data_IF_599649146918
#
_entry.id   IF_599649146918
#
_cell.length_a   1.000
_cell.length_b   1.000
_cell.length_c   1.000
_cell.angle_alpha   90.00
_cell.angle_beta   90.00
_cell.angle_gamma   90.00
#
_symmetry.space_group_name_H-M   'P 1'
#
loop_
_entity.id
_entity.type
_entity.pdbx_description
1 polymer ?
#
# COMPACT_ATOMS: atom_id res chain seq x y z
N UNK A 1 -12.55 55.40 -30.90
CA UNK A 1 -12.12 55.29 -32.28
C UNK A 1 -11.05 54.43 -32.25
N UNK A 2 -11.13 53.16 -32.96
CA UNK A 2 -10.28 52.34 -33.73
C UNK A 2 -10.81 50.39 -33.16
N UNK A 3 -11.65 50.27 -34.46
CA UNK A 3 -11.79 49.02 -34.36
C UNK A 3 -10.17 48.35 -34.57
N UNK A 4 -10.95 47.02 -34.48
CA UNK A 4 -9.63 45.68 -34.72
C UNK A 4 -9.73 44.94 -36.12
N UNK A 5 -8.81 45.04 -36.83
CA UNK A 5 -8.55 44.02 -38.64
C UNK A 5 -9.02 42.78 -37.96
N UNK A 6 -9.84 42.05 -38.52
CA UNK A 6 -9.70 40.81 -39.02
C UNK A 6 -8.65 40.46 -39.97
N UNK A 7 -7.89 39.25 -39.47
CA UNK A 7 -7.57 38.34 -40.05
C UNK A 7 -7.66 37.31 -40.56
N UNK A 8 -8.30 37.01 -42.24
CA UNK A 8 -9.08 35.98 -43.09
C UNK A 8 -7.47 36.34 -44.40
N UNK A 9 -7.17 34.80 -44.66
CA UNK A 9 -7.05 34.99 -46.35
C UNK A 9 -5.00 34.70 -45.96
N UNK A 10 -5.04 33.01 -45.72
CA UNK A 10 -3.99 32.60 -46.75
C UNK A 10 -4.16 30.90 -46.57
N UNK A 11 -4.19 30.60 -47.77
CA UNK A 11 -4.29 28.99 -47.81
C UNK A 11 -3.58 29.45 -48.94
N UNK A 12 -2.54 27.94 -48.95
CA UNK A 12 -1.88 28.04 -50.35
C UNK A 12 -1.87 26.25 -50.38
N UNK A 13 -2.45 26.18 -52.16
CA UNK A 13 -3.12 25.23 -53.05
C UNK A 13 -2.07 24.09 -52.99
N UNK A 14 -2.98 23.21 -53.52
CA UNK A 14 -3.14 22.06 -53.99
C UNK A 14 -1.81 21.38 -54.56
N UNK A 15 -0.68 20.56 -53.98
CA UNK A 15 -0.11 20.06 -55.16
C UNK A 15 0.09 18.51 -55.38
N UNK A 16 -0.19 18.06 -56.68
CA UNK A 16 0.28 17.09 -57.18
C UNK A 16 1.00 15.36 -56.67
N UNK A 17 -0.15 14.48 -56.29
CA UNK A 17 0.33 13.22 -56.14
C UNK A 17 1.15 12.49 -57.23
N UNK A 18 2.06 11.74 -57.29
CA UNK A 18 2.66 10.63 -58.33
C UNK A 18 1.94 9.21 -58.24
N UNK A 19 1.64 9.02 -59.64
CA UNK A 19 0.79 7.49 -59.93
C UNK A 19 1.92 6.60 -59.57
N UNK A 20 1.75 5.16 -59.50
CA UNK A 20 2.52 4.12 -59.45
C UNK A 20 2.56 3.41 -60.32
N UNK A 21 3.31 2.83 -60.58
CA UNK A 21 3.74 1.88 -61.86
C UNK A 21 3.11 0.19 -61.27
N UNK A 22 2.33 -0.13 -62.06
CA UNK A 22 1.44 -1.22 -62.48
C UNK A 22 2.72 -2.68 -62.38
N UNK A 23 2.28 -4.06 -61.76
CA UNK A 23 2.44 -4.60 -62.28
C UNK A 23 3.73 -6.33 -62.53
N UNK A 24 3.82 -6.56 -61.20
CA UNK A 24 4.48 -7.90 -61.70
C UNK A 24 3.83 -9.29 -61.39
N UNK A 25 4.12 -9.97 -61.89
CA UNK A 25 2.98 -11.52 -62.25
C UNK A 25 3.45 -12.62 -60.64
N UNK A 26 2.92 -12.96 -60.74
CA UNK A 26 2.69 -13.91 -59.65
C UNK A 26 3.58 -15.07 -60.47
N UNK A 27 4.36 -15.84 -59.69
CA UNK A 27 5.00 -17.51 -60.57
C UNK A 27 5.00 -18.48 -59.04
N UNK A 28 4.14 -19.48 -59.14
CA UNK A 28 3.93 -20.55 -58.26
C UNK A 28 5.68 -21.01 -57.76
N UNK A 29 6.14 -21.19 -56.81
CA UNK A 29 6.77 -22.39 -56.57
C UNK A 29 6.15 -23.30 -55.46
N UNK A 30 5.81 -24.19 -55.19
CA UNK A 30 5.47 -25.66 -54.61
C UNK A 30 6.72 -26.20 -54.24
N UNK A 31 7.41 -26.27 -52.89
CA UNK A 31 7.70 -27.46 -52.72
C UNK A 31 8.71 -27.10 -51.37
N UNK A 32 7.98 -28.11 -50.46
CA UNK A 32 8.90 -28.36 -48.87
C UNK A 32 8.28 -28.26 -48.01
N UNK A 33 7.52 -28.83 -47.21
CA UNK A 33 6.75 -29.34 -46.01
C UNK A 33 8.19 -29.95 -45.57
N UNK A 34 8.83 -29.15 -44.33
CA UNK A 34 9.53 -29.30 -43.73
C UNK A 34 8.98 -29.47 -42.17
N UNK A 35 8.74 -30.40 -41.68
CA UNK A 35 8.47 -30.43 -40.30
C UNK A 35 9.01 -30.29 -39.29
N UNK A 36 9.05 -29.26 -38.57
CA UNK A 36 9.74 -28.86 -37.92
C UNK A 36 9.08 -29.10 -36.52
N UNK A 37 9.38 -30.24 -35.85
CA UNK A 37 8.78 -30.81 -34.61
C UNK A 37 9.59 -29.71 -33.51
N UNK A 38 8.72 -28.45 -33.28
CA UNK A 38 9.10 -27.78 -32.13
C UNK A 38 9.01 -28.26 -30.74
N UNK A 39 10.17 -29.46 -30.32
CA UNK A 39 10.05 -29.74 -28.79
C UNK A 39 9.97 -28.28 -27.87
N UNK A 40 8.36 -28.14 -27.85
CA UNK A 40 8.09 -26.85 -26.70
C UNK A 40 9.00 -27.69 -25.16
N UNK A 41 9.90 -27.30 -25.01
CA UNK A 41 11.04 -27.17 -23.78
C UNK A 41 9.93 -27.04 -22.82
N UNK A 42 9.09 -28.10 -22.10
CA UNK A 42 8.54 -27.99 -20.71
C UNK A 42 9.54 -27.43 -19.79
N UNK A 43 9.42 -26.00 -19.49
CA UNK A 43 10.11 -25.26 -18.47
C UNK A 43 9.28 -25.96 -17.41
N UNK A 44 10.23 -26.59 -16.38
CA UNK A 44 9.65 -27.08 -15.03
C UNK A 44 8.80 -25.27 -14.64
N UNK A 45 7.24 -25.97 -14.02
CA UNK A 45 6.42 -24.97 -13.56
C UNK A 45 7.40 -24.96 -12.19
N UNK A 46 7.49 -23.80 -11.96
CA UNK A 46 7.68 -23.41 -10.49
C UNK A 46 6.71 -24.07 -9.34
N UNK A 47 7.47 -24.55 -8.53
CA UNK A 47 6.44 -25.33 -7.97
C UNK A 47 5.42 -23.65 -7.02
N UNK A 48 4.27 -23.40 -6.88
CA UNK A 48 3.37 -22.73 -6.77
C UNK A 48 3.80 -22.47 -5.44
N UNK A 49 3.62 -21.84 -4.37
CA UNK A 49 3.99 -21.16 -3.25
C UNK A 49 2.86 -21.78 -2.59
N UNK A 50 3.31 -22.31 -1.38
CA UNK A 50 1.61 -23.52 -0.41
C UNK A 50 1.13 -22.37 0.22
N UNK A 51 -0.38 -22.32 0.87
CA UNK A 51 -0.98 -21.53 1.57
C UNK A 51 -0.36 -20.48 2.45
N UNK A 52 0.41 -21.78 3.33
CA UNK A 52 1.85 -20.97 4.55
C UNK A 52 2.38 -20.34 3.84
N UNK A 53 3.38 -20.39 2.95
CA UNK A 53 4.35 -19.63 2.11
C UNK A 53 3.53 -18.33 2.08
N UNK A 54 2.41 -18.22 1.73
CA UNK A 54 1.92 -17.01 0.95
C UNK A 54 1.36 -16.28 2.05
N UNK A 55 0.99 -17.00 3.45
CA UNK A 55 0.15 -16.10 4.39
C UNK A 55 1.69 -15.84 5.12
N UNK A 56 2.72 -16.23 4.87
CA UNK A 56 4.04 -15.85 5.44
C UNK A 56 4.40 -14.99 5.11
N UNK A 57 4.86 -14.87 3.84
CA UNK A 57 4.81 -13.49 2.82
C UNK A 57 3.93 -12.22 3.02
N UNK A 58 2.44 -12.59 2.95
CA UNK A 58 1.47 -12.05 3.35
C UNK A 58 1.41 -10.90 4.67
N UNK A 59 2.64 -11.12 5.31
CA UNK A 59 2.92 -10.55 7.09
C UNK A 59 4.13 -10.37 6.99
N UNK A 60 4.78 -9.98 5.95
CA UNK A 60 6.54 -9.45 5.86
C UNK A 60 5.68 -7.88 5.17
N UNK A 61 6.28 -7.41 5.64
CA UNK A 61 6.22 -5.69 5.41
C UNK A 61 7.78 -5.52 4.50
N UNK A 62 8.29 -6.34 4.07
CA UNK A 62 9.23 -5.76 3.47
C UNK A 62 9.67 -7.18 2.40
N UNK A 63 8.25 -7.89 2.38
CA UNK A 63 8.43 -8.99 1.11
C UNK A 63 8.94 -9.09 0.27
N UNK A 64 9.34 -9.46 -0.99
CA UNK A 64 9.66 -9.96 -2.44
C UNK A 64 8.30 -10.37 -3.00
N UNK A 65 7.52 -9.67 -2.48
CA UNK A 65 5.76 -10.34 -3.26
C UNK A 65 4.83 -8.66 -3.44
N UNK A 66 4.57 -8.64 -4.40
CA UNK A 66 3.66 -7.38 -5.62
C UNK A 66 2.07 -7.25 -4.83
N UNK A 67 2.33 -6.92 -3.75
CA UNK A 67 0.69 -6.77 -3.07
C UNK A 67 -0.05 -6.09 -3.35
N UNK A 68 -1.59 -5.81 -3.02
CA UNK A 68 -2.42 -4.54 -3.36
C UNK A 68 -3.25 -5.08 -1.87
N UNK A 69 -2.85 -4.89 -0.27
CA UNK A 69 -4.01 -4.22 0.88
C UNK A 69 -5.26 -3.55 0.59
N UNK A 70 -5.96 -4.07 0.75
CA UNK A 70 -7.15 -2.85 1.54
C UNK A 70 -7.21 -3.19 2.97
N UNK A 71 -7.62 -2.20 3.66
CA UNK A 71 -7.35 -2.34 4.95
C UNK A 71 -8.10 -1.52 5.62
N UNK A 72 -9.55 -2.23 6.10
CA UNK A 72 -10.33 -0.72 6.35
C UNK A 72 -9.88 -1.07 7.84
N UNK A 73 -10.23 0.05 8.68
CA UNK A 73 -10.32 0.09 10.33
C UNK A 73 -11.67 1.14 10.41
N UNK A 74 -12.56 0.34 11.24
CA UNK A 74 -13.35 1.30 11.80
C UNK A 74 -12.60 1.21 13.01
N UNK A 75 -13.22 2.67 13.57
CA UNK A 75 -13.29 3.18 14.71
C UNK A 75 -14.06 3.52 15.25
N UNK A 76 -14.16 3.18 16.54
CA UNK A 76 -15.62 3.65 17.25
C UNK A 76 -15.45 4.56 18.70
N UNK A 77 -16.34 4.91 18.90
CA UNK A 77 -16.09 6.25 19.74
C UNK A 77 -14.93 7.52 19.38
N UNK A 78 -15.40 7.71 18.44
CA UNK A 78 -14.06 8.89 17.79
C UNK A 78 -14.89 10.16 18.29
N UNK A 79 -13.84 10.79 19.03
CA UNK A 79 -14.12 13.00 19.48
C UNK A 79 -15.34 12.53 20.02
N UNK A 80 -15.82 13.73 20.41
CA UNK A 80 -16.79 14.40 21.51
C UNK A 80 -17.89 13.91 21.42
N UNK A 81 -18.14 13.33 20.31
CA UNK A 81 -19.82 12.61 20.13
C UNK A 81 -20.03 11.07 19.88
N UNK A 82 -18.68 10.78 20.23
CA UNK A 82 -18.58 9.03 20.09
C UNK A 82 -19.11 8.42 18.87
N UNK A 83 -18.38 9.17 18.10
CA UNK A 83 -19.10 8.94 16.42
C UNK A 83 -18.05 7.79 16.11
N UNK A 84 -18.58 7.02 14.78
CA UNK A 84 -17.92 5.96 14.12
C UNK A 84 -17.02 6.50 13.03
N UNK A 85 -15.59 6.71 13.17
CA UNK A 85 -14.67 7.17 12.21
C UNK A 85 -14.06 5.74 11.10
N UNK A 86 -14.64 5.90 9.76
CA UNK A 86 -13.73 4.46 8.97
C UNK A 86 -12.63 5.06 8.44
N UNK A 87 -11.80 4.67 8.08
CA UNK A 87 -10.20 4.61 7.42
C UNK A 87 -10.02 3.17 6.37
N UNK A 88 -10.33 3.36 5.02
CA UNK A 88 -10.22 2.69 4.31
C UNK A 88 -8.84 2.87 3.79
N UNK A 89 -7.74 2.32 3.90
CA UNK A 89 -6.62 2.22 3.42
C UNK A 89 -6.03 1.46 2.54
N UNK A 90 -6.12 1.68 1.47
CA UNK A 90 -5.13 1.14 -0.11
C UNK A 90 -3.85 1.29 0.03
N UNK A 91 -3.07 -0.03 0.08
CA UNK A 91 -1.52 -0.23 0.43
C UNK A 91 -0.97 -0.82 -0.71
N UNK A 92 -0.67 -0.66 -1.98
CA UNK A 92 0.02 -1.17 -2.79
C UNK A 92 1.69 -1.31 -2.68
N UNK A 93 2.14 -2.35 -2.71
CA UNK A 93 3.79 -3.04 -2.16
C UNK A 93 4.28 -3.51 -3.51
N UNK A 94 5.12 -2.67 -4.01
CA UNK A 94 6.06 -2.70 -5.13
C UNK A 94 7.61 -3.07 -4.60
N UNK A 95 7.77 -4.69 -4.43
CA UNK A 95 9.33 -5.02 -4.61
C UNK A 95 9.99 -4.21 -5.77
N UNK A 96 11.12 -3.73 -5.81
CA UNK A 96 11.93 -3.68 -7.36
C UNK A 96 13.27 -4.16 -6.68
N UNK A 97 13.90 -4.91 -7.59
CA UNK A 97 15.40 -5.60 -7.06
C UNK A 97 16.53 -4.34 -7.58
N UNK A 98 17.45 -4.30 -6.87
CA UNK A 98 17.93 -3.15 -7.67
C UNK A 98 19.73 -4.22 -7.38
N UNK A 99 20.04 -5.51 -7.30
CA UNK A 99 20.85 -5.88 -7.44
C UNK A 99 20.91 -7.12 -6.90
N UNK A 100 22.24 -8.30 -6.91
CA UNK A 100 21.47 -9.57 -6.27
C UNK A 100 21.72 -9.40 -4.91
N UNK A 101 21.78 -8.29 -4.19
CA UNK A 101 22.69 -8.49 -2.96
C UNK A 101 21.36 -7.43 -1.71
N UNK A 102 20.83 -6.65 -2.64
CA UNK A 102 19.75 -5.59 -2.27
C UNK A 102 18.32 -5.46 -3.13
N UNK A 103 17.19 -5.16 -2.48
CA UNK A 103 15.93 -4.99 -2.79
C UNK A 103 15.64 -3.77 -2.27
N UNK A 104 14.84 -2.90 -3.25
CA UNK A 104 13.89 -1.62 -2.64
C UNK A 104 12.40 -2.05 -2.30
N UNK A 105 12.07 -2.01 -1.68
CA UNK A 105 10.68 -2.16 -1.40
C UNK A 105 9.83 -0.81 -0.90
N UNK A 106 8.70 -0.06 -2.02
CA UNK A 106 8.22 0.59 -1.94
C UNK A 106 6.25 0.29 -1.55
N UNK A 107 6.12 1.28 -0.55
CA UNK A 107 4.79 0.94 0.30
C UNK A 107 4.17 2.58 0.22
N UNK A 108 3.14 2.69 -1.07
CA UNK A 108 2.33 3.58 -0.50
C UNK A 108 0.97 3.61 -0.17
N UNK A 109 0.60 4.07 1.11
CA UNK A 109 -0.82 4.05 1.75
C UNK A 109 -1.72 5.04 1.23
N UNK A 110 -2.57 5.21 0.44
CA UNK A 110 -3.60 5.73 0.46
C UNK A 110 -4.83 5.66 1.38
N UNK A 111 -5.02 6.41 1.92
CA UNK A 111 -5.89 6.30 2.65
C UNK A 111 -7.89 7.25 2.01
N UNK A 112 -8.82 6.72 2.53
CA UNK A 112 -10.09 6.97 1.99
C UNK A 112 -10.83 7.06 3.29
N UNK A 113 -11.17 8.45 3.94
CA UNK A 113 -11.20 8.47 5.55
C UNK A 113 -12.70 8.92 5.22
N UNK A 114 -13.83 8.58 6.80
CA UNK A 114 -15.03 8.86 6.77
C UNK A 114 -15.08 9.47 7.97
N UNK A 115 -14.92 10.81 8.80
CA UNK A 115 -14.72 11.54 9.38
C UNK A 115 -15.93 11.78 10.45
N UNK A 116 -16.79 11.63 10.89
CA UNK A 116 -17.63 11.64 11.98
C UNK A 116 -17.92 13.23 12.37
N UNK A 117 -19.10 14.00 12.43
CA UNK A 117 -19.08 15.57 12.41
C UNK A 117 -18.69 15.58 14.30
N UNK A 118 -17.64 16.92 14.83
CA UNK A 118 -17.28 16.26 16.01
C UNK A 118 -18.09 17.52 16.69
N UNK A 119 -19.05 18.53 16.33
CA UNK A 119 -20.01 19.40 16.95
C UNK A 119 -21.20 19.65 16.23
N UNK A 120 -22.05 19.50 17.47
CA UNK A 120 -23.41 19.67 17.02
C UNK A 120 -23.89 20.61 15.26
N UNK A 121 -24.67 20.06 14.81
CA UNK A 121 -24.61 20.29 13.18
C UNK A 121 -23.65 20.18 12.40
N UNK A 122 -22.55 19.23 12.53
CA UNK A 122 -21.60 18.66 11.85
C UNK A 122 -21.86 17.72 11.06
N UNK A 123 -22.12 17.81 10.02
CA UNK A 123 -21.85 16.55 9.26
C UNK A 123 -20.91 15.16 9.00
N UNK A 124 -20.87 14.50 8.93
CA UNK A 124 -19.77 13.68 8.16
C UNK A 124 -19.03 14.05 7.20
N UNK A 125 -17.46 13.72 7.02
CA UNK A 125 -16.96 14.07 5.83
C UNK A 125 -15.95 13.03 5.37
N UNK A 126 -16.11 12.87 4.42
CA UNK A 126 -15.66 11.47 3.33
C UNK A 126 -14.80 11.90 2.34
N UNK A 127 -13.68 11.91 1.93
CA UNK A 127 -12.84 12.10 0.79
C UNK A 127 -11.23 11.17 1.47
N UNK A 128 -10.25 11.56 0.62
CA UNK A 128 -8.80 11.18 0.55
C UNK A 128 -8.03 12.00 1.87
N UNK A 129 -7.63 11.28 2.69
CA UNK A 129 -6.49 11.86 3.38
C UNK A 129 -5.18 12.01 2.61
N UNK A 130 -3.94 12.17 4.28
CA UNK A 130 -2.98 12.40 3.14
C UNK A 130 -2.20 11.00 3.03
N UNK A 131 -1.54 11.62 1.86
CA UNK A 131 -1.23 9.97 1.56
C UNK A 131 0.50 9.98 2.47
N UNK A 132 0.67 8.28 2.69
CA UNK A 132 2.49 8.37 3.17
C UNK A 132 3.14 6.95 2.13
N UNK A 133 4.29 7.42 1.87
CA UNK A 133 5.10 6.48 0.66
C UNK A 133 6.55 6.36 1.49
N UNK A 134 6.26 5.01 1.83
CA UNK A 134 7.82 4.67 2.30
C UNK A 134 8.90 3.81 1.52
N UNK A 135 9.87 3.66 1.27
CA UNK A 135 10.97 3.44 0.46
C UNK A 135 11.78 2.24 1.49
N UNK A 136 11.79 1.12 1.37
CA UNK A 136 12.82 0.71 2.09
C UNK A 136 13.72 0.03 1.50
N UNK A 137 14.72 0.03 2.09
CA UNK A 137 16.37 -0.75 1.35
C UNK A 137 16.41 -2.57 2.35
N UNK A 138 16.58 -2.94 1.98
CA UNK A 138 16.53 -4.50 2.27
C UNK A 138 17.50 -5.53 1.44
N UNK A 139 17.81 -6.25 2.25
CA UNK A 139 18.67 -7.88 1.59
C UNK A 139 17.89 -8.47 0.96
N UNK A 140 18.36 -8.75 -0.19
CA UNK A 140 17.67 -9.85 -1.21
C UNK A 140 17.56 -11.22 -0.78
N UNK A 141 18.53 -11.66 0.19
CA UNK A 141 18.30 -13.17 0.39
C UNK A 141 18.55 -12.88 1.85
N UNK A 142 17.84 -12.37 2.28
CA UNK A 142 17.51 -12.69 3.77
C UNK A 142 17.76 -13.86 4.90
N UNK A 143 18.22 -14.12 5.60
CA UNK A 143 17.91 -15.63 6.45
C UNK A 143 16.95 -15.12 7.13
N UNK A 144 16.94 -15.70 8.18
CA UNK A 144 15.37 -15.74 9.75
C UNK A 144 15.16 -14.13 9.87
N UNK A 145 16.51 -13.51 10.08
CA UNK A 145 16.34 -11.87 9.77
C UNK A 145 16.05 -11.13 9.13
N UNK A 146 14.87 -10.80 8.75
CA UNK A 146 14.42 -9.74 8.00
C UNK A 146 14.00 -8.34 8.26
N UNK A 147 15.27 -7.42 7.55
CA UNK A 147 14.88 -6.01 8.16
C UNK A 147 15.06 -5.31 6.64
N UNK A 148 14.70 -3.85 7.03
CA UNK A 148 14.69 -2.87 6.19
C UNK A 148 14.46 -1.71 6.64
N UNK A 149 15.18 -0.63 5.78
CA UNK A 149 15.17 0.73 6.32
C UNK A 149 15.08 1.32 5.64
N UNK A 150 14.80 2.47 5.53
CA UNK A 150 14.34 3.68 4.35
C UNK A 150 13.40 4.89 4.71
N UNK A 151 13.52 6.55 4.15
CA UNK A 151 13.19 7.63 4.26
C UNK A 151 11.11 7.18 4.60
N UNK A 152 10.54 7.37 5.04
CA UNK A 152 8.83 7.65 4.69
C UNK A 152 8.81 9.19 4.48
N UNK A 153 7.30 9.52 3.61
CA UNK A 153 7.58 10.44 2.94
C UNK A 153 5.73 10.50 3.28
N UNK A 154 5.22 11.63 3.71
CA UNK A 154 3.95 11.85 4.00
C UNK A 154 3.63 13.10 2.75
N UNK A 155 2.88 12.99 1.86
CA UNK A 155 2.14 13.82 0.97
C UNK A 155 0.37 14.60 0.97
N UNK A 156 0.62 15.28 0.93
CA UNK A 156 -0.67 16.38 1.38
C UNK A 156 -1.59 16.41 0.39
N UNK A 157 -2.24 15.61 0.78
CA UNK A 157 -2.97 14.64 -0.80
C UNK A 157 -4.39 14.75 -0.08
N UNK A 158 -4.94 15.36 1.20
CA UNK A 158 -6.00 15.20 1.99
C UNK A 158 -6.91 16.50 1.24
N UNK A 159 -8.47 15.64 0.53
CA UNK A 159 -9.27 16.48 -0.18
C UNK A 159 -10.24 17.49 0.89
N UNK A 160 -9.63 17.58 1.83
CA UNK A 160 -10.90 18.47 3.11
C UNK A 160 -9.67 18.51 4.53
N UNK A 161 -9.55 19.88 4.97
CA UNK A 161 -8.89 20.39 5.83
C UNK A 161 -8.94 19.30 7.29
N UNK A 162 -10.20 18.77 7.79
CA UNK A 162 -10.70 17.73 8.18
C UNK A 162 -10.26 15.90 7.94
N UNK A 163 -9.43 15.83 6.76
CA UNK A 163 -9.32 14.29 6.56
C UNK A 163 -7.33 14.43 6.39
N UNK A 164 -6.62 14.98 7.06
CA UNK A 164 -5.42 15.22 6.75
C UNK A 164 -4.81 16.41 7.26
N UNK A 165 -3.55 16.41 7.93
CA UNK A 165 -2.85 17.90 8.00
C UNK A 165 -2.23 18.68 6.82
N UNK A 166 -2.18 18.42 5.65
CA UNK A 166 -2.02 18.86 4.41
C UNK A 166 -1.21 19.42 4.18
N UNK A 167 0.13 19.05 4.88
CA UNK A 167 1.82 19.38 4.98
C UNK A 167 2.98 18.50 4.66
N UNK A 168 3.79 18.66 3.81
CA UNK A 168 4.55 17.55 3.42
C UNK A 168 5.14 16.86 5.47
N UNK A 169 5.86 16.10 5.16
CA UNK A 169 6.55 15.14 5.91
C UNK A 169 7.56 14.34 5.56
N UNK A 170 8.53 14.33 6.43
CA UNK A 170 9.66 12.93 6.37
C UNK A 170 10.08 12.70 7.16
N UNK A 171 10.66 11.34 7.99
CA UNK A 171 11.10 11.05 8.24
C UNK A 171 11.54 9.34 8.10
N UNK A 172 12.86 8.85 9.12
CA UNK A 172 13.13 7.70 9.37
C UNK A 172 11.73 6.56 9.45
N UNK A 173 11.72 5.00 8.79
CA UNK A 173 11.46 3.97 8.82
C UNK A 173 12.13 2.97 9.14
N UNK A 174 11.71 2.19 9.84
CA UNK A 174 12.62 1.03 10.47
C UNK A 174 11.83 -0.44 10.65
N UNK A 175 12.20 -1.54 9.86
CA UNK A 175 10.92 -2.66 10.26
C UNK A 175 12.37 -4.11 10.55
N UNK A 176 11.72 -4.69 11.24
CA UNK A 176 12.82 -6.31 11.82
C UNK A 176 11.96 -7.13 11.83
N UNK A 177 11.96 -8.31 11.61
CA UNK A 177 10.96 -9.33 11.54
C UNK A 177 12.23 -10.62 11.78
N UNK A 178 11.50 -11.76 12.45
CA UNK A 178 11.76 -13.50 12.57
C UNK A 178 10.83 -13.61 11.65
N UNK A 179 11.48 -14.28 10.25
CA UNK A 179 10.39 -15.27 9.54
C UNK A 179 11.37 -16.69 8.90
N UNK A 180 11.26 -17.87 9.31
CA UNK A 180 11.95 -19.03 8.86
C UNK A 180 11.16 -20.03 8.44
N UNK A 181 12.04 -20.70 7.26
CA UNK A 181 11.02 -21.72 6.76
C UNK A 181 10.97 -22.49 7.59
N UNK A 182 9.80 -23.65 8.02
CA UNK A 182 9.38 -24.61 8.70
C UNK A 182 8.94 -24.13 10.13
N UNK A 183 9.68 -22.90 10.34
CA UNK A 183 9.01 -21.75 11.99
C UNK A 183 7.73 -21.40 11.84
N UNK A 184 6.35 -22.08 12.64
CA UNK A 184 4.94 -21.16 12.42
C UNK A 184 4.47 -19.38 12.68
N UNK A 185 5.55 -19.66 13.65
CA UNK A 185 6.07 -18.29 14.21
C UNK A 185 6.54 -17.14 13.37
N UNK A 186 6.06 -15.99 12.85
CA UNK A 186 6.17 -14.43 12.39
C UNK A 186 5.73 -13.79 13.36
N UNK A 187 7.12 -13.19 13.58
CA UNK A 187 7.21 -11.65 14.14
C UNK A 187 7.98 -10.65 14.17
N UNK A 188 8.00 -9.18 14.36
CA UNK A 188 8.86 -8.53 14.51
C UNK A 188 8.22 -7.24 14.92
N UNK A 189 8.56 -6.19 14.33
CA UNK A 189 8.32 -4.32 14.94
C UNK A 189 8.71 -3.15 13.39
N UNK A 190 7.86 -2.82 13.21
CA UNK A 190 7.79 -1.62 12.04
C UNK A 190 7.40 -0.83 12.96
N UNK A 191 8.74 0.85 12.84
CA UNK A 191 9.04 1.57 13.82
C UNK A 191 8.95 3.23 12.08
N UNK A 192 8.46 4.29 12.53
CA UNK A 192 8.61 5.22 11.62
C UNK A 192 8.69 6.59 13.23
N UNK A 193 9.19 7.82 12.57
CA UNK A 193 8.80 9.04 12.89
C UNK A 193 8.34 9.73 11.61
N UNK A 194 7.68 10.73 11.60
CA UNK A 194 7.22 11.72 10.55
C UNK A 194 7.51 13.16 11.40
N UNK A 195 8.47 14.23 10.70
CA UNK A 195 8.24 15.39 11.34
C UNK A 195 7.34 16.60 10.12
N UNK A 196 6.78 17.19 10.21
CA UNK A 196 5.98 18.22 8.83
C UNK A 196 7.64 19.33 8.83
N UNK A 197 7.47 19.12 7.39
CA UNK A 197 8.58 20.10 6.68
C UNK A 197 8.24 21.97 7.14
N UNK A 198 7.07 21.56 7.13
CA UNK A 198 6.03 23.02 7.36
C UNK A 198 5.22 23.28 7.92
N UNK A 199 4.95 25.04 8.38
CA UNK A 199 3.35 24.31 9.39
C UNK A 199 2.79 25.56 8.80
N UNK A 200 2.30 25.79 6.99
CA UNK A 200 1.79 26.68 5.99
C UNK A 200 0.54 26.35 6.05
N UNK A 201 -0.04 25.30 6.28
CA UNK A 201 -1.62 25.00 6.01
C UNK A 201 -1.83 24.88 7.86
N UNK A 202 -3.74 24.85 7.16
CA UNK A 202 -4.33 25.03 8.80
C UNK A 202 -3.86 23.95 10.08
N UNK A 203 -3.29 22.43 9.66
CA UNK A 203 -2.92 21.53 10.52
C UNK A 203 -2.01 21.74 11.33
N UNK A 204 -1.18 22.85 10.95
CA UNK A 204 -0.06 23.49 11.39
C UNK A 204 1.02 22.08 11.39
N UNK A 205 2.34 22.62 11.99
CA UNK A 205 3.58 21.56 12.13
C UNK A 205 2.85 20.61 13.16
N UNK A 206 3.95 18.96 12.41
CA UNK A 206 3.25 17.55 13.38
C UNK A 206 4.55 17.17 13.82
N UNK A 207 4.39 16.34 14.89
CA UNK A 207 5.83 15.10 14.65
C UNK A 207 4.93 14.02 15.01
N UNK A 208 5.30 12.87 14.56
CA UNK A 208 4.17 12.07 14.99
C UNK A 208 4.83 10.39 14.51
N UNK A 209 5.12 9.47 15.48
CA UNK A 209 5.65 8.39 15.82
C UNK A 209 4.57 7.39 15.34
N UNK A 210 5.44 6.11 14.99
CA UNK A 210 4.27 4.50 14.78
C UNK A 210 5.28 3.85 15.55
N UNK A 211 4.56 3.06 15.90
CA UNK A 211 5.10 1.80 16.04
C UNK A 211 4.52 0.86 16.59
N UNK A 212 4.92 -0.28 15.37
CA UNK A 212 4.01 -1.73 15.19
C UNK A 212 4.55 -2.86 15.10
N UNK A 213 4.13 -3.44 16.68
CA UNK A 213 4.78 -4.79 16.62
C UNK A 213 3.99 -5.56 16.17
N UNK A 214 4.34 -6.82 15.67
CA UNK A 214 3.55 -7.82 15.64
C UNK A 214 3.83 -9.24 15.54
N UNK A 215 2.91 -10.47 15.99
CA UNK A 215 3.27 -11.25 16.35
C UNK A 215 1.90 -12.10 15.24
N UNK A 216 2.36 -13.00 14.57
CA UNK A 216 1.62 -14.47 13.77
C UNK A 216 2.18 -16.06 14.46
N UNK A 217 0.51 -16.53 14.51
CA UNK A 217 1.02 -17.91 14.24
C UNK A 217 0.63 -18.41 13.35
N UNK A 218 0.88 -19.54 12.44
CA UNK A 218 0.70 -19.62 11.09
C UNK A 218 0.42 -21.11 11.50
N UNK A 219 -1.28 -22.16 10.83
CA UNK A 219 -1.44 -23.23 11.09
C UNK A 219 -0.99 -24.01 9.67
N UNK A 220 -1.06 -25.27 9.36
CA UNK A 220 -1.45 -25.90 8.35
C UNK A 220 -2.54 -25.02 7.34
N UNK A 221 -2.09 -24.99 6.19
CA UNK A 221 -3.07 -24.66 5.35
C UNK A 221 -3.53 -23.17 4.84
N UNK A 222 -2.78 -22.40 5.35
CA UNK A 222 -2.68 -21.22 5.21
C UNK A 222 -3.61 -19.90 6.20
N UNK A 223 -3.75 -20.81 7.62
CA UNK A 223 -4.83 -19.86 8.05
C UNK A 223 -3.76 -19.69 9.62
N UNK A 224 -4.09 -18.18 9.85
CA UNK A 224 -2.86 -17.87 11.29
C UNK A 224 -3.84 -17.16 12.21
N UNK A 225 -3.44 -17.06 13.33
CA UNK A 225 -3.20 -15.87 14.22
C UNK A 225 -2.39 -14.85 14.38
N UNK A 226 -3.22 -13.86 14.32
CA UNK A 226 -2.42 -12.44 14.58
C UNK A 226 -2.66 -11.72 15.79
N UNK A 227 -1.95 -10.66 15.60
CA UNK A 227 -1.65 -9.62 16.74
C UNK A 227 -0.84 -8.35 16.36
N UNK A 228 -1.19 -7.46 15.63
CA UNK A 228 -0.69 -6.33 15.01
C UNK A 228 -0.94 -5.00 15.26
N UNK A 229 -1.27 -4.56 16.74
CA UNK A 229 -1.55 -3.46 17.07
C UNK A 229 -0.54 -2.05 16.51
N UNK A 230 -1.39 -1.21 16.22
CA UNK A 230 -0.66 0.11 15.47
C UNK A 230 -0.80 1.47 16.89
N UNK A 231 0.15 1.20 17.52
CA UNK A 231 0.55 2.13 18.67
C UNK A 231 1.11 3.47 17.90
N UNK A 232 0.38 4.96 17.98
CA UNK A 232 0.66 5.93 17.98
C UNK A 232 1.13 6.66 18.77
N UNK A 233 1.92 8.01 18.32
CA UNK A 233 2.28 9.08 19.45
C UNK A 233 2.48 10.44 19.14
N UNK A 234 1.64 11.44 19.37
CA UNK A 234 1.91 12.72 18.76
C UNK A 234 2.90 13.30 19.72
N UNK A 235 3.83 13.65 19.29
CA UNK A 235 5.09 14.48 20.12
C UNK A 235 4.36 15.95 20.60
N UNK A 236 3.92 16.44 19.77
CA UNK A 236 3.68 17.87 20.24
C UNK A 236 1.93 17.95 20.80
N UNK A 237 1.42 17.11 21.18
CA UNK A 237 0.13 16.89 22.03
C UNK A 237 0.26 16.96 23.65
N UNK A 238 -0.06 17.56 24.15
CA UNK A 238 -0.17 17.73 25.77
C UNK A 238 0.35 16.32 26.74
N UNK A 239 0.32 16.43 27.78
CA UNK A 239 0.86 14.93 28.30
C UNK A 239 -0.57 14.44 29.10
N UNK A 240 -0.40 13.41 28.35
CA UNK A 240 -1.97 12.55 27.98
C UNK A 240 -2.74 12.21 27.19
N UNK A 241 -2.46 13.69 26.40
CA UNK A 241 -2.80 13.08 24.74
C UNK A 241 -2.32 12.91 23.57
N UNK A 242 -0.85 12.21 24.36
CA UNK A 242 0.17 11.66 23.02
C UNK A 242 0.20 10.46 22.40
N UNK A 243 -0.22 9.62 23.06
CA UNK A 243 -0.39 8.57 23.18
C UNK A 243 -2.09 7.52 22.55
N UNK A 244 -1.51 6.77 21.56
CA UNK A 244 -2.77 5.84 21.45
C UNK A 244 -2.24 4.37 21.05
N UNK A 245 -2.46 3.51 22.10
CA UNK A 245 -2.14 1.97 22.16
C UNK A 245 -2.83 1.29 22.17
N UNK A 246 -3.06 0.15 21.21
CA UNK A 246 -4.27 -0.65 21.27
C UNK A 246 -3.30 -1.99 21.82
N UNK A 247 -4.41 -2.58 22.01
CA UNK A 247 -3.95 -3.92 22.57
C UNK A 247 -5.40 -5.01 21.56
N UNK A 248 -4.76 -6.52 21.16
CA UNK A 248 -5.98 -7.01 20.28
C UNK A 248 -5.41 -7.80 19.77
N UNK A 249 -6.18 -8.59 18.28
CA UNK A 249 -5.57 -9.60 17.32
C UNK A 249 -6.73 -10.00 17.05
N UNK A 250 -6.53 -11.35 15.93
CA UNK A 250 -7.43 -11.52 15.06
C UNK A 250 -7.11 -12.69 14.46
N UNK A 251 -7.78 -13.39 13.39
CA UNK A 251 -7.64 -14.10 12.28
C UNK A 251 -7.50 -13.90 10.85
N UNK A 252 -6.61 -14.54 10.44
CA UNK A 252 -6.48 -14.47 8.82
C UNK A 252 -6.78 -15.70 8.48
N UNK A 253 -6.59 -15.67 6.76
CA UNK A 253 -6.46 -16.91 6.47
C UNK A 253 -6.16 -16.61 4.53
N UNK A 254 -5.01 -17.34 3.99
CA UNK A 254 -4.91 -17.64 2.43
C UNK A 254 -6.25 -18.06 1.94
N UNK A 255 -6.87 -17.29 0.71
CA UNK A 255 -8.03 -18.11 -0.12
C UNK A 255 -7.63 -18.13 -1.86
N UNK A 256 -7.72 -18.65 -2.04
CA UNK A 256 -7.45 -18.98 -3.43
C UNK A 256 -8.64 -18.99 -4.88
N UNK A 257 -8.63 -17.61 -5.58
CA UNK A 257 -9.57 -17.31 -5.91
C UNK A 257 -9.33 -17.62 -8.07
N UNK A 258 -9.18 -19.08 -8.15
CA UNK A 258 -8.30 -19.42 -9.35
C UNK A 258 -6.71 -19.49 -8.89
N UNK A 259 -6.12 -18.12 -10.16
CA UNK A 259 -4.70 -18.62 -9.40
C UNK A 259 -4.09 -17.31 -8.63
N UNK A 260 -5.19 -16.25 -8.41
CA UNK A 260 -4.80 -15.60 -7.51
C UNK A 260 -5.19 -15.71 -6.10
N UNK A 261 -3.83 -16.03 -5.28
CA UNK A 261 -4.16 -15.77 -3.50
C UNK A 261 -4.43 -14.51 -3.65
N UNK A 262 -5.64 -15.00 -2.46
CA UNK A 262 -5.88 -13.52 -1.79
C UNK A 262 -5.93 -13.55 0.19
N UNK A 263 -4.79 -12.73 0.60
CA UNK A 263 -5.01 -13.08 2.13
C UNK A 263 -6.25 -11.99 2.67
N UNK A 264 -6.99 -12.95 3.79
CA UNK A 264 -7.64 -12.24 3.95
C UNK A 264 -8.19 -12.27 5.93
N UNK A 265 -8.01 -11.27 6.40
CA UNK A 265 -8.03 -10.99 8.10
C UNK A 265 -8.87 -10.03 8.42
N UNK A 266 -9.29 -10.47 9.66
CA UNK A 266 -10.43 -9.92 10.86
C UNK A 266 -9.83 -9.59 12.20
N UNK A 267 -9.74 -8.83 12.86
CA UNK A 267 -8.97 -8.46 13.55
C UNK A 267 -9.86 -7.26 14.52
N UNK A 268 -9.44 -7.20 15.86
CA UNK A 268 -10.45 -6.13 16.78
C UNK A 268 -9.17 -5.48 17.63
N UNK A 269 -9.09 -4.18 18.11
CA UNK A 269 -8.51 -3.75 18.85
C UNK A 269 -9.11 -2.92 20.44
N UNK A 270 -8.41 -3.10 21.65
CA UNK A 270 -9.14 -1.83 22.44
C UNK A 270 -8.18 -0.80 22.63
N UNK A 271 -7.87 0.31 22.86
CA UNK A 271 -6.74 1.07 23.10
C UNK A 271 -7.49 1.41 24.78
N UNK A 272 -5.88 1.10 25.11
CA UNK A 272 -6.18 1.20 26.57
C UNK A 272 -5.47 2.28 26.98
N UNK A 273 -4.84 3.03 25.89
CA UNK A 273 -4.57 4.42 25.89
C UNK A 273 -4.71 5.07 24.90
N UNK A 274 -5.27 6.15 25.17
CA UNK A 274 -5.75 7.28 23.99
C UNK A 274 -5.85 8.47 24.46
N UNK A 275 -5.98 9.75 23.39
CA UNK A 275 -6.65 10.86 23.87
C UNK A 275 -7.55 10.94 23.92
N UNK A 276 -8.53 12.00 24.94
CA UNK A 276 -9.82 12.15 25.25
C UNK A 276 -10.79 12.04 23.93
N UNK A 277 -10.34 12.60 23.00
CA UNK A 277 -11.31 12.26 22.06
C UNK A 277 -11.08 11.09 20.77
N UNK A 278 -9.74 10.46 21.11
CA UNK A 278 -9.66 9.12 20.59
C UNK A 278 -10.35 7.85 20.49
N UNK A 279 -10.54 7.36 19.31
CA UNK A 279 -11.17 6.03 19.75
C UNK A 279 -10.63 5.19 20.91
N UNK A 280 -12.02 4.33 21.51
CA UNK A 280 -11.78 3.49 22.22
C UNK A 280 -11.56 1.74 21.42
N UNK A 281 -12.46 1.51 20.62
CA UNK A 281 -12.27 0.42 19.95
C UNK A 281 -11.69 0.72 18.31
N UNK A 282 -11.20 -0.53 17.50
CA UNK A 282 -11.14 -0.88 16.30
C UNK A 282 -11.32 -1.88 16.32
N UNK A 283 -12.24 -2.06 14.65
CA UNK A 283 -12.29 -3.49 13.81
C UNK A 283 -11.86 -3.30 12.85
N UNK A 284 -10.56 -4.05 12.33
CA UNK A 284 -10.08 -4.29 11.32
C UNK A 284 -10.47 -5.48 10.38
N UNK A 285 -10.53 -4.80 9.39
CA UNK A 285 -10.83 -5.82 8.61
C UNK A 285 -10.11 -5.64 7.02
N UNK A 286 -9.00 -6.68 6.43
CA UNK A 286 -8.44 -6.28 5.27
C UNK A 286 -8.15 -7.65 4.61
N UNK A 287 -8.21 -7.42 2.92
CA UNK A 287 -8.31 -7.82 1.97
C UNK A 287 -7.01 -8.14 1.05
N UNK A 288 -5.95 -8.44 1.01
CA UNK A 288 -4.99 -8.49 0.18
C UNK A 288 -4.79 -8.98 -0.69
N UNK A 289 -4.46 -8.61 -2.24
CA UNK A 289 -4.51 -9.03 -3.22
C UNK A 289 -2.81 -9.34 -3.37
N UNK A 290 -2.27 -10.78 -4.02
CA UNK A 290 -1.07 -10.90 -3.52
C UNK A 290 -0.86 -11.32 -5.59
N UNK A 291 0.40 -11.16 -5.78
CA UNK A 291 0.79 -11.22 -7.32
C UNK A 291 2.30 -11.90 -6.65
N UNK A 292 2.72 -13.50 -6.61
CA UNK A 292 3.83 -13.73 -6.78
C UNK A 292 4.46 -14.03 -8.27
N UNK A 293 5.49 -14.17 -8.08
CA UNK A 293 6.44 -14.55 -9.37
C UNK A 293 6.34 -15.20 -9.66
#
# INVERSE_FOLDING_TARGET
MGAPATLADRLPSAGHLPRAPAGVRLRHALAGAGLVAATVAMVPAAAALSSEELAKLAQNPVGNLVSVPFQNNTNFNTGPREGTQNVLNIQPVVPVELNSEWNLITRTIVPVITQPGFTPGQDQTTGIGDTSFTAFLSPAQPKSLIWGVGPVVQIPTNSNDRLGNGNWGLGPSFVVLHLDKGDPWVYGVLVNNVWSLSSSRQGGSYNNGLIQPFINYNFPGGTYLTSSPIATVNWKADGGQKWTLPIGGGIGRIFHFGRLPVNMQLSAYYNVVHPDDGPNWQLRAQVQLMFPK
#
